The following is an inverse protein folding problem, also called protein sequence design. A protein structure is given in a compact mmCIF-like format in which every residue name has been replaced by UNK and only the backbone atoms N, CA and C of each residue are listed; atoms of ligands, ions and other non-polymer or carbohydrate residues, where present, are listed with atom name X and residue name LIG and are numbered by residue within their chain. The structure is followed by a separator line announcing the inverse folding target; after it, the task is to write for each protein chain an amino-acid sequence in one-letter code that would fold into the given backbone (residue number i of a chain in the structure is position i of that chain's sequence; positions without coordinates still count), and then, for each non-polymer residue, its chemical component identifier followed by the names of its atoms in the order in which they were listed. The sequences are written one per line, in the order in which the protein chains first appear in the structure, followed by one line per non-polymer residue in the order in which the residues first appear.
data_IF_659338553627
#
_entry.id   IF_659338553627
#
_cell.length_a   1.000
_cell.length_b   1.000
_cell.length_c   1.000
_cell.angle_alpha   90.00
_cell.angle_beta   90.00
_cell.angle_gamma   90.00
#
_symmetry.space_group_name_H-M   'P 1'
#
loop_
_entity.id
_entity.type
_entity.pdbx_description
1 polymer ?
#
# COMPACT_ATOMS: atom_id res chain seq x y z
N UNK A 1 -15.48 3.74 79.75
CA UNK A 1 -16.19 3.46 78.32
C UNK A 1 -15.00 3.65 77.24
N UNK A 2 -14.40 3.01 76.71
CA UNK A 2 -13.45 3.27 75.66
C UNK A 2 -13.36 2.86 74.71
N UNK A 3 -13.30 4.10 73.67
CA UNK A 3 -13.38 4.38 72.35
C UNK A 3 -12.03 4.05 71.08
N UNK A 4 -11.88 3.06 71.10
CA UNK A 4 -10.97 2.44 70.31
C UNK A 4 -10.58 2.30 68.36
N UNK A 5 -9.88 3.26 67.83
CA UNK A 5 -10.32 3.40 66.58
C UNK A 5 -9.57 2.06 65.88
N UNK A 6 -9.92 1.74 64.69
CA UNK A 6 -9.93 0.63 63.97
C UNK A 6 -9.24 1.53 62.69
N UNK A 7 -8.11 0.81 62.17
CA UNK A 7 -7.26 1.30 61.31
C UNK A 7 -8.39 0.53 59.51
N UNK A 8 -8.00 1.51 58.25
CA UNK A 8 -7.73 0.96 57.22
C UNK A 8 -6.28 0.58 57.05
N UNK A 9 -6.17 -0.50 55.76
CA UNK A 9 -4.99 -0.64 55.01
C UNK A 9 -4.93 -2.19 54.61
N UNK A 10 -4.94 -1.83 52.95
CA UNK A 10 -4.33 -3.07 51.94
C UNK A 10 -4.46 -4.55 52.06
N UNK A 11 -4.43 -5.19 50.35
CA UNK A 11 -4.07 -5.82 49.88
C UNK A 11 -3.19 -7.27 50.03
N UNK A 12 -3.71 -7.61 49.09
CA UNK A 12 -3.78 -9.22 48.12
C UNK A 12 -3.69 -10.38 48.74
N UNK A 13 -4.06 -11.19 47.85
CA UNK A 13 -3.66 -13.29 47.94
C UNK A 13 -3.50 -13.13 46.45
N UNK A 14 -2.83 -13.65 45.94
CA UNK A 14 -1.77 -14.75 44.92
C UNK A 14 -2.54 -16.08 45.33
N UNK A 15 -3.17 -16.84 44.42
CA UNK A 15 -2.31 -18.29 43.74
C UNK A 15 -3.45 -19.07 43.45
N UNK A 16 -3.36 -18.95 41.40
CA UNK A 16 -2.85 -19.86 40.99
C UNK A 16 -3.79 -21.43 41.50
N UNK A 17 -4.69 -22.25 40.62
CA UNK A 17 -4.74 -23.44 40.26
C UNK A 17 -4.99 -23.61 38.98
N UNK A 18 -3.90 -24.49 38.39
CA UNK A 18 -3.48 -25.22 36.98
C UNK A 18 -4.41 -26.46 37.04
N UNK A 19 -5.47 -26.64 36.76
CA UNK A 19 -6.13 -28.28 36.92
C UNK A 19 -5.71 -28.72 35.48
N UNK A 20 -4.78 -29.85 35.56
CA UNK A 20 -4.45 -30.78 34.54
C UNK A 20 -5.36 -31.77 34.41
N UNK A 21 -6.32 -31.97 33.13
CA UNK A 21 -6.46 -33.33 33.45
C UNK A 21 -6.05 -33.78 31.46
N UNK A 22 -5.05 -34.81 31.62
CA UNK A 22 -4.41 -35.36 30.84
C UNK A 22 -5.32 -36.52 30.51
N UNK A 23 -6.19 -37.11 29.51
CA UNK A 23 -6.15 -38.17 29.26
C UNK A 23 -5.63 -38.87 27.92
N UNK A 24 -5.03 -39.47 28.18
CA UNK A 24 -3.99 -40.28 26.93
C UNK A 24 -4.91 -41.49 26.35
N UNK A 25 -5.28 -40.78 25.01
CA UNK A 25 -5.85 -42.26 24.41
C UNK A 25 -5.04 -42.55 22.77
N UNK A 26 -3.96 -43.17 22.63
CA UNK A 26 -3.70 -43.68 21.54
C UNK A 26 -4.07 -44.59 20.67
N UNK A 27 -4.21 -43.89 19.16
CA UNK A 27 -4.09 -45.01 17.87
C UNK A 27 -4.78 -44.50 16.90
N UNK A 28 -3.57 -44.57 15.79
CA UNK A 28 -3.89 -44.86 14.32
C UNK A 28 -5.25 -43.81 13.36
N UNK A 29 -4.69 -42.74 12.06
CA UNK A 29 -5.71 -43.03 10.80
C UNK A 29 -5.25 -41.66 10.59
N UNK A 30 -4.04 -41.59 9.47
CA UNK A 30 -3.66 -41.01 8.20
C UNK A 30 -5.32 -39.76 8.07
N UNK A 31 -5.46 -38.37 8.74
CA UNK A 31 -6.22 -37.36 8.14
C UNK A 31 -5.11 -36.46 7.35
N UNK A 32 -5.34 -36.15 6.34
CA UNK A 32 -4.75 -34.93 5.80
C UNK A 32 -3.72 -33.93 6.09
N UNK A 33 -2.25 -34.03 5.31
CA UNK A 33 -1.94 -32.78 5.08
C UNK A 33 -3.28 -31.09 5.43
N UNK A 34 -3.16 -30.74 6.40
CA UNK A 34 -3.43 -29.74 6.25
C UNK A 34 -2.78 -28.83 5.86
N UNK A 35 -3.29 -28.63 4.51
CA UNK A 35 -2.98 -27.08 3.67
C UNK A 35 -3.22 -26.19 4.68
N UNK A 36 -2.06 -25.40 5.08
CA UNK A 36 -2.15 -24.01 5.84
C UNK A 36 -2.95 -23.20 4.81
N UNK A 37 -4.17 -22.97 4.87
CA UNK A 37 -5.20 -21.85 4.65
C UNK A 37 -4.27 -20.74 4.39
N UNK A 38 -4.67 -20.59 2.96
CA UNK A 38 -3.78 -19.57 1.95
C UNK A 38 -4.38 -18.12 3.26
N UNK A 39 -2.78 -17.41 3.26
CA UNK A 39 -3.34 -16.20 4.25
C UNK A 39 -4.04 -15.48 3.17
N UNK A 40 -5.24 -14.34 3.24
CA UNK A 40 -6.33 -13.43 2.85
C UNK A 40 -5.33 -12.94 2.71
N UNK A 41 -4.91 -12.52 1.91
CA UNK A 41 -3.85 -11.50 0.95
C UNK A 41 -4.85 -10.68 -0.13
N UNK A 42 -6.07 -10.23 0.99
CA UNK A 42 -7.11 -9.35 0.57
C UNK A 42 -8.24 -8.70 1.57
N UNK A 43 -7.03 -7.37 2.25
CA UNK A 43 -7.80 -6.97 3.11
C UNK A 43 -7.48 -5.95 3.38
N UNK A 44 -6.78 -5.00 1.92
CA UNK A 44 -5.99 -4.05 1.93
C UNK A 44 -5.73 -3.13 0.73
N UNK A 45 -7.13 -3.32 0.28
CA UNK A 45 -7.62 -3.01 -1.28
C UNK A 45 -8.37 -1.61 -0.97
N UNK A 46 -8.38 -1.17 0.20
CA UNK A 46 -9.30 0.14 0.18
C UNK A 46 -8.34 1.17 0.68
N UNK A 47 -7.18 1.03 1.17
CA UNK A 47 -6.33 1.54 2.25
C UNK A 47 -5.12 2.83 1.60
N UNK A 48 -5.44 2.58 0.21
CA UNK A 48 -4.36 3.32 -0.78
C UNK A 48 -4.99 3.68 -2.11
N UNK A 49 -4.73 4.87 -2.33
CA UNK A 49 -5.12 5.57 -3.47
C UNK A 49 -3.41 6.11 -4.20
N UNK A 50 -4.31 6.28 -5.54
CA UNK A 50 -3.11 6.65 -6.67
C UNK A 50 -3.61 8.43 -7.17
N UNK A 51 -2.55 9.27 -7.27
CA UNK A 51 -2.64 10.45 -8.26
C UNK A 51 -1.39 10.07 -9.45
N UNK A 52 -2.30 11.24 -9.94
CA UNK A 52 -0.86 11.50 -11.09
C UNK A 52 0.14 12.97 -10.48
N UNK A 53 -0.88 13.85 -9.68
CA UNK A 53 0.25 14.75 -9.50
C UNK A 53 -0.72 15.32 -7.92
N UNK A 54 0.52 16.21 -7.56
CA UNK A 54 0.06 17.21 -6.49
C UNK A 54 -1.29 17.54 -6.46
N UNK A 55 -1.80 18.48 -7.44
CA UNK A 55 -2.75 18.64 -8.10
C UNK A 55 -4.06 18.07 -7.86
N UNK A 56 -3.86 16.77 -8.29
CA UNK A 56 -5.09 15.64 -8.37
C UNK A 56 -5.42 15.43 -7.09
N UNK A 57 -4.36 15.01 -6.31
CA UNK A 57 -4.05 14.95 -4.57
C UNK A 57 -5.09 16.07 -4.06
N UNK A 58 -4.63 17.10 -4.66
CA UNK A 58 -5.29 18.43 -3.53
C UNK A 58 -6.83 18.34 -4.10
N UNK A 59 -7.22 18.47 -4.86
CA UNK A 59 -8.39 18.13 -5.67
C UNK A 59 -9.42 17.17 -5.33
N UNK A 60 -8.77 16.00 -4.59
CA UNK A 60 -9.85 15.06 -3.91
C UNK A 60 -9.36 14.99 -2.84
N UNK A 61 -9.37 16.30 -1.84
CA UNK A 61 -10.04 17.16 -0.84
C UNK A 61 -8.97 16.38 0.21
N UNK A 62 -7.03 16.27 -0.12
CA UNK A 62 -6.02 16.06 0.86
C UNK A 62 -5.75 17.36 1.04
N UNK A 63 -4.76 17.61 1.99
CA UNK A 63 -3.77 18.77 2.56
C UNK A 63 -2.59 18.67 1.75
N UNK A 64 -2.64 19.90 0.73
CA UNK A 64 -0.94 20.28 0.34
C UNK A 64 -0.28 19.72 0.75
N UNK A 65 0.06 20.07 2.04
CA UNK A 65 1.57 19.47 2.51
C UNK A 65 1.38 17.86 2.79
N UNK A 66 0.24 17.31 2.79
CA UNK A 66 0.83 16.04 2.62
C UNK A 66 0.73 14.91 1.21
N UNK A 67 0.53 15.97 0.32
CA UNK A 67 0.08 16.05 -1.30
C UNK A 67 2.18 15.72 -1.56
N UNK A 68 2.41 16.94 -1.72
CA UNK A 68 3.91 17.15 -1.83
C UNK A 68 4.92 16.42 -0.69
N UNK A 69 4.34 15.96 0.31
CA UNK A 69 5.37 15.09 1.12
C UNK A 69 5.35 13.47 0.82
N UNK A 70 4.12 12.92 0.40
CA UNK A 70 3.98 11.64 -0.38
C UNK A 70 4.60 11.27 -1.69
N UNK A 71 3.84 12.52 -2.27
CA UNK A 71 4.67 12.77 -3.51
C UNK A 71 6.35 12.62 -3.98
N UNK A 72 7.02 13.50 -2.60
CA UNK A 72 8.41 13.28 -3.23
C UNK A 72 9.16 12.25 -2.23
N UNK A 73 8.23 11.47 -1.79
CA UNK A 73 8.37 10.46 -0.84
C UNK A 73 8.77 8.98 -1.81
N UNK A 74 7.59 9.24 -2.70
CA UNK A 74 7.73 8.20 -3.77
C UNK A 74 8.66 8.81 -5.03
N UNK A 75 8.60 10.09 -5.45
CA UNK A 75 9.91 10.54 -6.06
C UNK A 75 11.40 9.78 -5.74
N UNK A 76 11.72 10.20 -4.70
CA UNK A 76 13.11 9.43 -3.98
C UNK A 76 13.01 8.13 -4.03
N UNK A 77 11.97 7.41 -3.86
CA UNK A 77 12.20 5.93 -4.16
C UNK A 77 12.04 5.30 -5.48
N UNK A 78 11.34 6.01 -6.71
CA UNK A 78 11.79 6.01 -8.01
C UNK A 78 13.22 6.05 -7.83
N UNK A 79 13.81 7.19 -7.77
CA UNK A 79 15.11 7.44 -8.17
C UNK A 79 15.86 6.09 -7.47
N UNK A 80 15.80 5.71 -5.98
CA UNK A 80 16.28 4.73 -5.65
C UNK A 80 16.13 2.94 -6.46
N UNK A 81 14.82 2.84 -6.57
CA UNK A 81 14.54 1.56 -6.89
C UNK A 81 13.76 1.30 -8.41
N UNK A 82 14.17 2.39 -9.39
CA UNK A 82 13.20 2.06 -10.86
C UNK A 82 13.91 1.09 -11.58
N UNK A 83 13.46 0.32 -11.96
CA UNK A 83 14.05 -0.56 -13.22
C UNK A 83 14.95 0.15 -14.30
N UNK A 84 16.36 -0.20 -13.67
CA UNK A 84 17.12 0.34 -15.10
C UNK A 84 16.90 -0.79 -16.60
N UNK A 85 17.25 0.21 -17.52
CA UNK A 85 17.53 -1.02 -19.43
C UNK A 85 18.39 -1.09 -19.88
N UNK A 86 19.04 -1.79 -20.45
CA UNK A 86 20.62 -1.81 -21.10
C UNK A 86 20.22 -0.64 -22.45
N UNK A 87 18.99 -0.73 -22.24
CA UNK A 87 18.66 -0.06 -24.46
C UNK A 87 17.01 0.33 -24.33
N UNK A 88 16.88 1.32 -24.95
CA UNK A 88 15.88 2.03 -25.27
C UNK A 88 15.09 1.00 -25.90
N UNK A 89 14.90 0.23 -26.57
CA UNK A 89 14.13 -1.07 -26.73
C UNK A 89 13.71 -1.90 -25.89
N UNK A 90 14.02 -2.70 -24.96
CA UNK A 90 13.85 -3.10 -23.72
C UNK A 90 12.64 -2.03 -22.86
N UNK A 91 13.51 -0.95 -22.50
CA UNK A 91 12.16 0.02 -21.96
C UNK A 91 10.88 0.05 -22.07
N UNK A 92 11.13 0.51 -23.43
CA UNK A 92 10.14 0.64 -24.62
C UNK A 92 9.00 -0.89 -24.79
N UNK A 93 9.74 -1.71 -24.99
CA UNK A 93 8.63 -3.18 -25.15
C UNK A 93 7.71 -3.06 -23.90
N UNK A 94 8.02 -2.52 -22.72
CA UNK A 94 7.26 -2.83 -21.29
C UNK A 94 6.90 -1.50 -21.13
N UNK A 95 6.90 -0.55 -20.97
CA UNK A 95 6.31 0.94 -21.03
C UNK A 95 5.92 1.91 -21.79
N UNK A 96 6.21 1.59 -23.19
CA UNK A 96 5.86 1.96 -24.56
C UNK A 96 6.73 3.18 -24.82
N UNK A 97 6.76 4.07 -25.88
CA UNK A 97 7.69 4.87 -26.57
C UNK A 97 7.87 6.10 -25.68
N UNK A 98 6.69 6.42 -25.25
CA UNK A 98 6.86 8.07 -24.10
C UNK A 98 6.84 7.82 -22.81
N UNK A 99 7.17 6.78 -21.83
CA UNK A 99 7.41 6.68 -20.85
C UNK A 99 8.75 6.41 -20.44
N UNK A 100 9.94 6.49 -21.80
CA UNK A 100 11.38 6.30 -21.19
C UNK A 100 11.99 7.02 -21.34
N UNK A 101 12.99 7.36 -20.32
CA UNK A 101 14.15 8.60 -20.16
C UNK A 101 15.46 7.95 -20.34
N UNK A 102 16.60 8.43 -20.38
CA UNK A 102 17.76 8.23 -21.14
C UNK A 102 18.67 8.92 -19.52
N UNK A 103 19.31 8.18 -18.72
CA UNK A 103 19.82 8.72 -17.78
C UNK A 103 21.29 8.14 -17.58
N UNK A 104 22.46 8.99 -17.31
CA UNK A 104 23.82 8.72 -17.10
C UNK A 104 23.56 8.19 -16.02
N UNK A 105 24.94 7.00 -15.94
CA UNK A 105 25.30 5.91 -14.93
C UNK A 105 26.47 6.42 -14.52
N UNK A 106 26.90 7.27 -13.15
CA UNK A 106 28.57 7.39 -13.20
C UNK A 106 29.13 5.88 -12.76
N UNK A 107 28.78 4.98 -13.58
CA UNK A 107 29.61 3.51 -13.42
C UNK A 107 29.46 2.74 -14.65
N UNK A 108 28.20 2.73 -15.45
CA UNK A 108 27.75 1.86 -16.04
C UNK A 108 27.02 2.56 -17.81
N UNK A 109 27.96 3.37 -17.87
CA UNK A 109 27.69 3.96 -18.92
C UNK A 109 25.53 4.67 -19.02
N UNK A 110 24.99 4.96 -20.43
CA UNK A 110 23.94 5.08 -20.64
C UNK A 110 23.08 4.13 -20.01
N UNK A 111 22.15 4.50 -19.43
CA UNK A 111 20.96 3.52 -19.07
C UNK A 111 19.30 4.33 -19.27
N UNK A 112 18.27 3.03 -19.54
CA UNK A 112 17.15 3.91 -20.13
C UNK A 112 16.42 3.15 -18.76
N UNK A 113 15.33 4.06 -18.21
CA UNK A 113 14.52 3.81 -16.90
C UNK A 113 12.87 4.59 -17.66
N UNK A 114 12.06 4.19 -16.45
CA UNK A 114 10.75 4.32 -17.41
C UNK A 114 10.45 5.81 -16.13
N UNK A 115 9.58 6.38 -16.80
CA UNK A 115 9.01 7.70 -16.08
C UNK A 115 7.90 7.25 -14.96
N UNK A 116 8.15 7.86 -14.05
CA UNK A 116 7.22 8.12 -12.69
C UNK A 116 5.76 8.77 -13.70
N UNK A 117 4.85 8.22 -13.47
CA UNK A 117 3.63 8.72 -14.01
C UNK A 117 2.35 8.83 -12.86
N UNK A 118 3.00 9.01 -11.67
CA UNK A 118 2.42 9.15 -10.18
C UNK A 118 2.50 8.42 -8.78
N UNK A 119 2.03 8.28 -7.83
CA UNK A 119 2.53 8.22 -6.70
C UNK A 119 1.45 7.61 -6.03
N UNK A 120 1.56 6.54 -4.83
CA UNK A 120 0.66 5.72 -4.33
C UNK A 120 0.92 6.31 -2.62
N UNK A 121 -0.21 6.93 -1.97
CA UNK A 121 -0.85 6.92 -0.45
C UNK A 121 -1.72 6.24 -0.34
N UNK A 122 -1.90 6.30 1.27
CA UNK A 122 -2.96 5.68 1.87
C UNK A 122 -3.83 6.48 2.23
N UNK A 123 -4.98 6.20 2.20
CA UNK A 123 -6.53 6.57 2.06
C UNK A 123 -6.60 7.79 3.44
N UNK A 124 -6.23 7.46 4.23
CA UNK A 124 -6.72 7.80 6.06
C UNK A 124 -5.60 8.76 6.02
N UNK A 125 -4.71 9.16 4.95
CA UNK A 125 -4.04 10.56 4.96
C UNK A 125 -4.79 11.99 4.68
N UNK A 126 -6.16 11.47 4.26
CA UNK A 126 -6.94 12.38 4.26
C UNK A 126 -7.39 12.84 5.47
N UNK A 127 -7.20 12.60 6.55
CA UNK A 127 -7.66 13.30 8.04
C UNK A 127 -6.58 13.55 8.59
N UNK A 128 -4.99 14.05 8.06
CA UNK A 128 -3.94 14.39 7.95
C UNK A 128 -4.02 15.91 8.26
N UNK A 129 -3.89 16.75 8.79
CA UNK A 129 -4.54 18.32 8.74
C UNK A 129 -3.11 18.93 9.42
N UNK A 130 -2.14 18.10 10.08
CA UNK A 130 -0.69 18.92 10.81
C UNK A 130 0.51 18.16 10.77
N UNK A 131 1.31 18.71 10.86
CA UNK A 131 2.75 17.89 10.75
C UNK A 131 2.40 17.18 11.67
N UNK A 132 2.25 17.45 13.44
CA UNK A 132 1.76 16.55 14.35
C UNK A 132 0.93 15.77 14.22
N UNK A 133 -0.19 15.50 13.33
CA UNK A 133 -0.80 14.62 13.69
C UNK A 133 -0.69 13.58 12.08
N UNK A 134 0.31 14.44 11.36
CA UNK A 134 1.00 12.97 10.09
C UNK A 134 2.26 12.57 11.08
N UNK A 135 2.87 12.96 11.81
CA UNK A 135 3.74 12.35 11.87
C UNK A 135 3.58 10.95 13.63
N UNK A 136 1.76 11.32 13.63
CA UNK A 136 1.30 10.53 14.95
C UNK A 136 1.08 9.64 13.77
N UNK A 137 0.34 10.10 12.75
CA UNK A 137 -0.23 8.72 11.95
C UNK A 137 1.00 7.98 11.01
N UNK A 138 2.37 8.66 10.99
CA UNK A 138 3.15 7.74 10.23
C UNK A 138 3.85 6.96 11.59
N UNK A 139 4.00 7.33 12.66
CA UNK A 139 4.26 6.44 13.77
C UNK A 139 3.35 5.42 13.98
N UNK A 140 1.98 5.43 13.84
CA UNK A 140 0.91 4.39 13.66
C UNK A 140 0.95 3.18 12.42
N UNK A 141 1.56 4.36 10.86
CA UNK A 141 2.02 3.20 10.03
C UNK A 141 3.43 3.24 9.75
N UNK A 142 4.41 2.43 10.22
CA UNK A 142 5.63 2.43 10.04
C UNK A 142 5.48 1.56 8.79
N UNK A 143 5.07 0.96 8.52
CA UNK A 143 5.18 -0.11 7.53
C UNK A 143 4.80 0.68 6.23
N UNK A 144 3.77 1.32 5.89
CA UNK A 144 3.07 2.39 5.21
C UNK A 144 4.45 3.42 4.21
N UNK A 145 4.46 2.70 3.15
CA UNK A 145 5.01 3.90 2.50
C UNK A 145 4.80 4.09 1.20
N UNK A 146 5.02 5.53 0.69
CA UNK A 146 3.93 5.52 -1.10
C UNK A 146 5.04 5.12 -1.63
N UNK A 147 4.64 4.56 -2.83
CA UNK A 147 5.26 4.14 -4.10
C UNK A 147 5.02 4.74 -5.41
N UNK A 148 6.43 4.42 -6.19
CA UNK A 148 6.31 5.27 -7.33
C UNK A 148 5.45 4.63 -8.22
N UNK A 149 4.55 5.28 -9.14
CA UNK A 149 3.44 4.62 -10.35
C UNK A 149 4.39 4.41 -11.68
N UNK A 150 4.11 3.59 -12.33
CA UNK A 150 4.49 3.68 -13.73
C UNK A 150 3.20 3.37 -14.65
N UNK A 151 3.77 3.35 -15.22
CA UNK A 151 2.30 3.05 -17.20
C UNK A 151 3.09 2.64 -17.91
N UNK A 152 2.48 1.25 -18.00
CA UNK A 152 2.59 0.23 -19.03
C UNK A 152 2.21 0.54 -20.46
N UNK A 153 2.86 0.14 -21.34
CA UNK A 153 2.47 -0.56 -22.99
C UNK A 153 0.89 -0.62 -23.41
N UNK A 154 0.24 -1.13 -22.50
CA UNK A 154 -1.08 -1.54 -22.60
C UNK A 154 -2.00 0.02 -21.99
N UNK A 155 -1.16 0.54 -21.04
CA UNK A 155 -1.75 1.70 -20.79
C UNK A 155 -2.27 1.37 -19.25
N UNK A 156 -2.11 0.33 -18.13
CA UNK A 156 -2.18 -0.13 -16.82
C UNK A 156 -1.24 0.40 -16.02
N UNK A 157 -1.18 0.74 -14.94
CA UNK A 157 -1.09 1.23 -13.78
C UNK A 157 -0.33 0.16 -13.24
N UNK A 158 1.33 0.07 -12.84
CA UNK A 158 1.57 -1.14 -12.56
C UNK A 158 3.07 -0.26 -11.63
N UNK A 159 3.32 -1.31 -10.79
CA UNK A 159 4.54 -0.47 -9.12
C UNK A 159 5.52 -1.58 -10.00
N UNK A 160 7.13 -0.92 -9.88
CA UNK A 160 8.44 -1.94 -10.38
C UNK A 160 8.87 -2.31 -8.68
N UNK A 161 9.04 -3.89 -8.55
CA UNK A 161 9.53 -4.36 -7.79
C UNK A 161 10.81 -4.69 -8.04
N UNK A 162 11.66 -4.37 -7.45
CA UNK A 162 12.96 -4.63 -7.46
C UNK A 162 13.54 -5.88 -7.25
N UNK A 163 12.75 -7.11 -6.98
CA UNK A 163 13.11 -8.72 -6.39
C UNK A 163 14.68 -8.59 -7.95
N UNK A 164 15.56 -8.74 -7.61
CA UNK A 164 16.82 -9.28 -7.72
C UNK A 164 18.07 -8.47 -8.10
N UNK A 165 18.96 -8.32 -7.77
CA UNK A 165 20.02 -7.14 -8.29
C UNK A 165 20.41 -7.49 -10.25
N UNK A 166 20.06 -8.71 -10.71
CA UNK A 166 20.42 -9.03 -12.00
C UNK A 166 19.47 -9.79 -12.78
N UNK A 167 18.73 -8.69 -14.18
CA UNK A 167 17.45 -9.12 -14.65
C UNK A 167 16.79 -7.87 -14.60
N UNK A 168 15.92 -7.58 -15.91
CA UNK A 168 14.51 -6.82 -16.20
C UNK A 168 13.67 -6.72 -15.01
N UNK A 169 13.36 -5.51 -14.26
CA UNK A 169 12.66 -5.64 -13.65
C UNK A 169 11.19 -6.30 -13.60
N UNK A 170 10.98 -7.51 -12.39
CA UNK A 170 9.60 -7.33 -12.72
C UNK A 170 8.53 -6.36 -12.64
N UNK A 171 7.45 -5.93 -13.35
CA UNK A 171 6.56 -4.99 -13.18
C UNK A 171 5.22 -5.85 -12.64
N UNK A 172 4.76 -5.53 -11.76
CA UNK A 172 3.24 -5.57 -11.40
C UNK A 172 1.93 -4.81 -11.54
N UNK A 173 1.01 -5.31 -11.65
CA UNK A 173 -0.02 -4.68 -11.73
C UNK A 173 -0.58 -3.79 -10.64
N UNK A 174 -1.15 -2.41 -10.12
CA UNK A 174 -1.39 -2.18 -9.01
C UNK A 174 -3.09 -2.86 -8.57
N UNK A 175 -2.97 -3.74 -7.76
CA UNK A 175 -4.17 -4.72 -7.45
C UNK A 175 -4.98 -3.95 -6.58
N UNK A 176 -5.28 -2.49 -6.78
CA UNK A 176 -6.39 -1.97 -5.76
C UNK A 176 -7.36 -1.92 -6.79
N UNK A 177 -8.63 -1.39 -6.58
CA UNK A 177 -9.80 -1.11 -7.04
C UNK A 177 -9.40 0.12 -7.41
N UNK A 178 -8.95 0.80 -8.16
CA UNK A 178 -7.85 2.21 -8.61
C UNK A 178 -9.27 2.92 -9.62
N UNK A 179 -10.09 3.90 -8.19
CA UNK A 179 -11.08 4.70 -8.77
C UNK A 179 -9.50 5.89 -9.25
N UNK A 180 -9.02 5.87 -10.54
CA UNK A 180 -8.36 6.89 -11.14
C UNK A 180 -9.74 7.75 -11.41
N UNK A 181 -9.14 8.72 -10.96
CA UNK A 181 -10.25 10.01 -11.28
C UNK A 181 -9.69 10.64 -12.56
N UNK A 182 -9.88 9.85 -13.51
CA UNK A 182 -9.55 10.72 -15.30
C UNK A 182 -11.05 11.58 -14.91
N UNK A 183 -9.97 12.86 -15.00
CA UNK A 183 -11.10 13.55 -15.24
C UNK A 183 -11.28 13.87 -17.17
N UNK A 184 -12.19 14.30 -17.43
CA UNK A 184 -13.02 14.39 -19.13
C UNK A 184 -13.25 13.21 -20.01
N UNK A 185 -14.06 12.57 -20.01
CA UNK A 185 -15.06 11.66 -21.19
C UNK A 185 -16.04 12.54 -21.47
N UNK A 186 -16.91 12.84 -22.12
CA UNK A 186 -18.11 13.23 -22.18
C UNK A 186 -18.74 12.36 -23.14
N UNK A 187 -19.41 12.33 -22.69
CA UNK A 187 -20.51 10.94 -23.32
C UNK A 187 -20.14 9.61 -23.23
N UNK A 188 -21.38 9.14 -22.37
CA UNK A 188 -22.33 7.78 -22.12
C UNK A 188 -23.21 8.00 -21.93
N UNK A 189 -24.58 8.29 -23.02
CA UNK A 189 -25.99 7.91 -22.63
C UNK A 189 -26.63 6.57 -22.30
N UNK A 190 -27.66 6.46 -22.39
CA UNK A 190 -28.49 5.16 -21.30
C UNK A 190 -28.63 4.35 -20.44
N UNK A 191 -29.37 4.14 -19.97
CA UNK A 191 -30.76 4.20 -20.01
C UNK A 191 -31.17 3.96 -18.69
N UNK A 192 -32.36 5.09 -18.02
CA UNK A 192 -33.45 4.82 -17.10
C UNK A 192 -34.06 3.56 -17.12
N UNK A 193 -34.47 2.49 -17.10
CA UNK A 193 -36.30 1.90 -17.42
C UNK A 193 -36.33 1.81 -15.90
N UNK A 194 -37.25 2.83 -15.92
CA UNK A 194 -38.00 2.86 -14.65
C UNK A 194 -39.27 1.62 -14.97
N UNK A 195 -39.38 0.51 -14.43
CA UNK A 195 -41.14 -0.05 -14.42
C UNK A 195 -41.52 0.17 -13.47
N UNK A 196 -42.84 0.82 -13.24
CA UNK A 196 -43.58 0.35 -12.17
C UNK A 196 -44.93 -0.30 -13.08
N UNK A 197 -45.41 -1.56 -12.16
CA UNK A 197 -46.74 -2.45 -12.56
C UNK A 197 -47.06 -2.84 -11.60
N UNK A 198 -48.16 -2.34 -11.36
CA UNK A 198 -49.57 -2.35 -11.15
C UNK A 198 -49.59 -3.22 -9.53
#
# INVERSE_FOLDING_TARGET
MTHSKIKRTTKNNFKRKKSSRVRNTLAFGTIALMSTIISSCNNSTNRVRIFKTIEDCRRAGYKGFVCKRQYNQAFMRHLRNRPCYKTAAECKRVFGTRHCEQIEQSRSGRSFVPLMTGFMMDRSLRNVYTKYTYNRWKRNHSSYSPEPIYRSRSGDQVIAHQSQLRGPSKVRLVNVKTQTLTRYGFGRYSNTHRSWGS
#
